data_IF_330182691667
#
_entry.id   IF_330182691667
#
_cell.length_a   1.000
_cell.length_b   1.000
_cell.length_c   1.000
_cell.angle_alpha   90.00
_cell.angle_beta   90.00
_cell.angle_gamma   90.00
#
_symmetry.space_group_name_H-M   'P 1'
#
loop_
_entity.id
_entity.type
_entity.pdbx_description
1 polymer ?
#
# COMPACT_ATOMS: atom_id res chain seq x y z
N UNK A 1 -69.91 -66.93 7.53
CA UNK A 1 -71.31 -66.36 8.62
C UNK A 1 -71.26 -64.81 9.16
N UNK A 2 -72.09 -64.23 8.84
CA UNK A 2 -72.85 -62.72 9.62
C UNK A 2 -71.87 -61.79 9.70
N UNK A 3 -71.90 -60.77 8.68
CA UNK A 3 -72.47 -59.44 9.16
C UNK A 3 -70.73 -58.48 9.71
N UNK A 4 -70.83 -57.30 9.34
CA UNK A 4 -71.70 -55.89 8.87
C UNK A 4 -71.50 -54.89 9.57
N UNK A 5 -71.12 -53.59 9.70
CA UNK A 5 -71.52 -52.66 9.89
C UNK A 5 -70.64 -51.30 9.39
N UNK A 6 -71.34 -50.30 8.65
CA UNK A 6 -70.77 -48.81 9.06
C UNK A 6 -70.97 -48.09 9.69
N UNK A 7 -69.84 -47.08 10.50
CA UNK A 7 -70.38 -46.34 11.38
C UNK A 7 -69.29 -45.25 11.19
N UNK A 8 -69.24 -43.95 10.65
CA UNK A 8 -69.46 -42.66 11.15
C UNK A 8 -68.51 -41.81 11.66
N UNK A 9 -67.62 -40.84 10.66
CA UNK A 9 -66.82 -39.91 11.51
C UNK A 9 -67.88 -39.39 12.60
N UNK A 10 -67.31 -38.39 13.55
CA UNK A 10 -67.18 -37.21 13.55
C UNK A 10 -66.20 -36.16 14.01
N UNK A 11 -65.63 -35.55 13.26
CA UNK A 11 -65.30 -33.69 14.01
C UNK A 11 -64.54 -34.06 15.32
N UNK A 12 -63.49 -33.06 15.42
CA UNK A 12 -62.81 -32.63 16.56
C UNK A 12 -61.37 -32.61 16.52
N UNK A 13 -61.54 -30.95 16.30
CA UNK A 13 -59.86 -30.18 16.00
C UNK A 13 -59.44 -30.46 17.52
N UNK A 14 -58.24 -30.60 17.57
CA UNK A 14 -56.67 -30.50 17.90
C UNK A 14 -55.77 -30.42 17.77
N UNK A 15 -54.74 -28.91 17.33
CA UNK A 15 -53.99 -28.33 17.95
C UNK A 15 -52.73 -28.79 16.98
N UNK A 16 -52.24 -28.12 16.45
CA UNK A 16 -50.96 -27.08 15.78
C UNK A 16 -50.01 -28.04 16.41
N UNK A 17 -48.66 -28.70 15.63
CA UNK A 17 -47.27 -28.70 15.89
C UNK A 17 -46.97 -29.56 15.03
N UNK A 18 -45.90 -29.36 13.98
CA UNK A 18 -44.72 -28.74 13.60
C UNK A 18 -44.38 -28.32 12.64
N UNK A 19 -44.99 -27.25 11.64
CA UNK A 19 -44.62 -26.46 10.67
C UNK A 19 -42.71 -25.90 11.08
N UNK A 20 -41.64 -27.20 11.22
CA UNK A 20 -40.63 -26.77 11.76
C UNK A 20 -39.58 -25.78 10.46
N UNK A 21 -40.32 -24.58 10.74
CA UNK A 21 -39.42 -23.48 9.57
C UNK A 21 -37.77 -23.59 10.03
N UNK A 22 -37.39 -24.23 9.02
CA UNK A 22 -35.97 -24.40 8.57
C UNK A 22 -35.71 -22.83 8.10
N UNK A 23 -35.74 -21.83 8.95
CA UNK A 23 -35.19 -20.98 8.55
C UNK A 23 -33.18 -20.86 8.57
N UNK A 24 -33.08 -21.61 7.38
CA UNK A 24 -31.52 -21.06 6.79
C UNK A 24 -30.88 -20.37 6.92
N UNK A 25 -30.32 -19.27 8.34
CA UNK A 25 -29.30 -17.89 7.97
C UNK A 25 -28.59 -18.16 7.17
N UNK A 26 -28.36 -17.63 6.12
CA UNK A 26 -27.83 -17.24 5.26
C UNK A 26 -26.51 -16.25 5.39
N UNK A 27 -26.83 -15.75 6.65
CA UNK A 27 -26.07 -14.69 6.97
C UNK A 27 -24.56 -14.82 7.35
N UNK A 28 -24.04 -15.79 7.56
CA UNK A 28 -22.67 -16.50 7.68
C UNK A 28 -21.76 -17.01 6.55
N UNK A 29 -22.90 -17.71 5.12
CA UNK A 29 -21.38 -17.51 4.10
C UNK A 29 -21.28 -16.68 3.08
N UNK A 30 -21.38 -15.46 3.42
CA UNK A 30 -20.89 -13.71 3.21
C UNK A 30 -19.38 -13.88 2.94
N UNK A 31 -18.75 -14.16 4.76
CA UNK A 31 -17.68 -14.11 4.77
C UNK A 31 -16.84 -15.38 4.07
N UNK A 32 -17.48 -16.69 4.29
CA UNK A 32 -16.66 -17.83 3.85
C UNK A 32 -16.41 -17.72 1.93
N UNK A 33 -17.70 -17.20 1.22
CA UNK A 33 -17.21 -16.96 0.05
C UNK A 33 -15.89 -16.18 -0.67
N UNK A 34 -15.75 -15.12 -0.24
CA UNK A 34 -14.52 -14.13 -0.35
C UNK A 34 -13.13 -14.82 -0.26
N UNK A 35 -13.09 -15.74 1.29
CA UNK A 35 -11.84 -16.61 1.47
C UNK A 35 -11.91 -17.82 0.45
N UNK A 36 -13.41 -18.77 -0.33
CA UNK A 36 -13.21 -19.22 -1.08
C UNK A 36 -12.21 -19.19 -2.38
N UNK A 37 -12.90 -17.65 -2.95
CA UNK A 37 -12.35 -16.71 -3.96
C UNK A 37 -11.44 -16.95 -3.87
N UNK A 38 -10.16 -16.57 -2.98
CA UNK A 38 -8.56 -16.75 -2.80
C UNK A 38 -7.76 -17.82 -3.33
N UNK A 39 -8.54 -19.12 -3.27
CA UNK A 39 -8.30 -20.44 -3.36
C UNK A 39 -8.24 -20.69 -4.59
N UNK A 40 -9.17 -20.12 -5.94
CA UNK A 40 -9.26 -20.97 -7.23
C UNK A 40 -8.82 -19.49 -8.17
N UNK A 41 -8.54 -18.45 -7.37
CA UNK A 41 -8.16 -17.35 -8.51
C UNK A 41 -7.01 -16.53 -7.93
N UNK A 42 -5.94 -16.11 -9.15
CA UNK A 42 -4.82 -15.59 -9.31
C UNK A 42 -4.69 -14.26 -8.26
N UNK A 43 -5.55 -14.00 -7.51
CA UNK A 43 -6.09 -12.49 -7.10
C UNK A 43 -6.12 -12.21 -5.49
N UNK A 44 -5.61 -13.00 -5.17
CA UNK A 44 -4.81 -12.89 -3.03
C UNK A 44 -3.49 -12.62 -3.34
N UNK A 45 -2.69 -11.40 -4.23
CA UNK A 45 -1.53 -11.82 -3.83
C UNK A 45 -1.47 -10.47 -2.27
N UNK A 46 -1.30 -11.87 -1.71
CA UNK A 46 -0.25 -10.84 -0.16
C UNK A 46 -1.21 -9.73 0.73
N UNK A 47 -2.94 -10.68 0.73
CA UNK A 47 -3.19 -9.49 1.52
C UNK A 47 -3.61 -8.08 1.09
N UNK A 48 -3.24 -7.85 -0.53
CA UNK A 48 -3.54 -7.06 -1.36
C UNK A 48 -4.94 -6.43 -1.54
N UNK A 49 -5.18 -5.22 -1.28
CA UNK A 49 -7.03 -5.33 -1.70
C UNK A 49 -7.30 -3.79 -1.54
N UNK A 50 -7.00 -3.40 -2.82
CA UNK A 50 -6.84 -1.77 -3.25
C UNK A 50 -8.15 -1.29 -2.94
N UNK A 51 -8.33 0.01 -2.33
CA UNK A 51 -9.62 0.56 -2.23
C UNK A 51 -9.59 1.86 -2.71
N UNK A 52 -9.29 2.32 -3.96
CA UNK A 52 -9.43 3.96 -4.44
C UNK A 52 -10.22 4.76 -4.49
N UNK A 53 -11.74 4.26 -3.94
CA UNK A 53 -12.90 4.91 -3.79
C UNK A 53 -12.71 5.53 -2.27
N UNK A 54 -12.23 4.45 -1.45
CA UNK A 54 -12.13 5.06 0.22
C UNK A 54 -11.18 5.77 0.33
N UNK A 55 -9.83 5.75 -0.77
CA UNK A 55 -8.66 6.49 -0.82
C UNK A 55 -9.06 8.03 -1.17
N UNK A 56 -9.69 8.10 -2.25
CA UNK A 56 -9.94 9.31 -2.81
C UNK A 56 -10.69 10.19 -2.14
N UNK A 57 -11.91 9.52 -1.18
CA UNK A 57 -12.43 10.40 -0.23
C UNK A 57 -11.75 10.71 0.94
N UNK A 58 -10.80 9.85 1.33
CA UNK A 58 -10.18 10.05 3.02
C UNK A 58 -8.96 11.35 2.45
N UNK A 59 -8.51 11.12 1.65
CA UNK A 59 -7.53 11.98 0.79
C UNK A 59 -8.38 13.60 0.49
N UNK A 60 -9.22 13.52 -0.10
CA UNK A 60 -10.40 14.75 -0.49
C UNK A 60 -10.24 15.22 1.30
N UNK A 61 -11.00 14.61 2.41
CA UNK A 61 -11.64 15.18 3.48
C UNK A 61 -10.78 15.51 3.85
N UNK A 62 -9.50 14.78 4.53
CA UNK A 62 -8.54 14.93 5.30
C UNK A 62 -7.17 15.21 5.03
N UNK A 63 -6.81 15.79 3.90
CA UNK A 63 -5.53 16.36 3.49
C UNK A 63 -5.87 17.69 3.12
N UNK A 64 -5.27 18.69 3.52
CA UNK A 64 -5.57 20.19 3.34
C UNK A 64 -4.18 20.89 2.55
N UNK A 65 -4.83 21.56 1.45
CA UNK A 65 -3.92 21.99 0.27
C UNK A 65 -3.39 21.68 -0.10
N UNK A 66 -3.00 20.28 -0.50
CA UNK A 66 -2.30 19.28 -1.40
C UNK A 66 -3.23 18.96 -2.71
N UNK A 67 -4.01 19.30 -3.40
CA UNK A 67 -4.56 18.76 -4.46
C UNK A 67 -3.97 18.06 -5.48
N UNK A 68 -2.64 18.64 -6.07
CA UNK A 68 -1.82 18.50 -6.90
C UNK A 68 -0.86 16.96 -6.85
N UNK A 69 -0.87 16.73 -5.32
CA UNK A 69 -0.26 15.80 -4.55
C UNK A 69 -1.48 14.17 -4.77
N UNK A 70 -2.60 14.80 -4.42
CA UNK A 70 -3.70 13.69 -3.88
C UNK A 70 -3.93 13.14 -5.49
N UNK A 71 -3.94 13.91 -6.72
CA UNK A 71 -4.44 13.86 -7.68
C UNK A 71 -3.18 13.27 -8.55
N UNK A 72 -2.03 13.18 -7.99
CA UNK A 72 -0.77 12.86 -8.59
C UNK A 72 -0.79 11.00 -8.39
N UNK A 73 -0.75 10.96 -7.17
CA UNK A 73 -0.37 9.83 -6.14
C UNK A 73 -1.79 8.78 -6.57
N UNK A 74 -2.67 8.89 -7.23
CA UNK A 74 -4.07 8.25 -6.71
C UNK A 74 -4.26 8.06 -8.44
N UNK A 75 -3.54 8.76 -9.25
CA UNK A 75 -3.59 8.72 -10.63
C UNK A 75 -2.20 7.37 -11.03
N UNK A 76 -1.50 8.03 -10.27
CA UNK A 76 -0.30 6.78 -10.56
C UNK A 76 -0.58 5.27 -9.82
N UNK A 77 -1.14 5.26 -8.71
CA UNK A 77 -1.36 4.38 -8.00
C UNK A 77 -2.35 3.51 -8.95
N UNK A 78 -3.70 3.98 -9.54
CA UNK A 78 -4.78 3.38 -9.79
C UNK A 78 -3.96 2.90 -11.56
N UNK A 79 -2.96 3.61 -11.87
CA UNK A 79 -2.69 3.35 -13.85
C UNK A 79 -1.98 1.93 -13.02
N UNK A 80 -0.64 2.20 -11.80
CA UNK A 80 -0.06 0.73 -11.75
C UNK A 80 -0.53 -0.12 -11.42
N UNK A 81 -1.50 -0.22 -10.60
CA UNK A 81 -2.33 -1.64 -10.32
C UNK A 81 -3.05 -2.24 -11.16
N UNK A 82 -3.82 -1.61 -12.11
CA UNK A 82 -4.92 -2.09 -13.25
C UNK A 82 -3.63 -2.89 -14.32
N UNK A 83 -2.49 -2.08 -14.48
CA UNK A 83 -1.56 -2.80 -15.28
C UNK A 83 -1.08 -4.38 -14.42
N UNK A 84 -1.56 -5.76 -15.62
CA UNK A 84 -1.03 -6.78 -14.50
C UNK A 84 0.39 -7.15 -14.63
N UNK A 85 1.36 -6.37 -15.82
CA UNK A 85 2.48 -6.82 -16.07
C UNK A 85 2.89 -5.65 -15.87
N UNK A 86 3.65 -4.67 -15.00
CA UNK A 86 4.16 -3.71 -14.65
C UNK A 86 5.88 -4.13 -15.08
N UNK A 87 6.10 -3.02 -16.11
CA UNK A 87 7.82 -3.32 -16.69
C UNK A 87 8.38 -2.81 -15.72
N UNK A 88 8.24 -1.96 -14.58
CA UNK A 88 8.72 -1.96 -12.77
C UNK A 88 8.24 -1.40 -11.96
N UNK A 89 8.91 -1.44 -10.96
CA UNK A 89 8.20 -1.14 -9.27
C UNK A 89 7.62 0.32 -9.36
N UNK A 90 6.52 0.78 -8.92
CA UNK A 90 6.19 1.88 -8.30
C UNK A 90 6.75 2.78 -7.53
N UNK A 91 7.63 3.95 -7.83
CA UNK A 91 8.13 4.74 -6.81
C UNK A 91 7.65 5.64 -6.67
N UNK A 92 7.41 6.08 -5.80
CA UNK A 92 6.75 7.50 -5.01
C UNK A 92 7.87 8.25 -4.42
N UNK A 93 7.88 9.58 -4.79
CA UNK A 93 9.11 9.58 -4.07
C UNK A 93 8.17 12.20 -3.17
N UNK A 94 7.68 11.65 -1.68
CA UNK A 94 7.19 12.32 -1.31
C UNK A 94 7.80 13.56 -0.34
N UNK A 95 8.07 14.52 -1.27
CA UNK A 95 9.09 15.63 -0.54
C UNK A 95 8.18 17.37 0.00
N UNK A 96 8.63 17.87 0.82
CA UNK A 96 8.06 18.66 1.72
C UNK A 96 8.50 19.16 2.94
N UNK A 97 7.92 20.17 3.40
CA UNK A 97 8.01 20.85 5.01
C UNK A 97 7.58 19.37 6.14
N UNK A 98 8.35 19.84 6.81
CA UNK A 98 7.59 19.22 8.03
C UNK A 98 6.28 19.06 8.91
N UNK A 99 5.62 18.48 8.71
CA UNK A 99 3.87 18.52 9.31
C UNK A 99 2.79 19.12 8.65
N UNK A 100 3.82 18.96 6.96
CA UNK A 100 3.06 18.41 5.81
C UNK A 100 1.89 17.48 5.50
N UNK A 101 1.64 16.25 6.47
CA UNK A 101 1.12 15.20 5.91
C UNK A 101 1.73 14.27 5.23
N UNK A 102 2.93 14.19 4.72
CA UNK A 102 3.43 13.14 4.22
C UNK A 102 3.19 11.56 4.65
N UNK A 103 4.08 11.43 5.49
CA UNK A 103 3.43 9.93 6.71
C UNK A 103 1.91 9.82 6.72
N UNK A 104 1.47 10.97 7.01
CA UNK A 104 0.01 10.54 6.64
C UNK A 104 -0.54 10.05 5.25
N UNK A 105 -0.25 10.47 4.47
CA UNK A 105 -0.83 10.01 3.11
C UNK A 105 0.16 8.35 2.93
N UNK A 106 0.93 8.39 3.26
CA UNK A 106 1.98 7.17 3.08
C UNK A 106 1.13 6.16 4.02
N UNK A 107 0.47 6.40 4.89
CA UNK A 107 -0.21 5.38 6.31
C UNK A 107 -1.36 5.04 5.62
N UNK A 108 -2.42 6.46 5.31
CA UNK A 108 -3.53 6.01 4.24
C UNK A 108 -3.28 5.18 3.34
N UNK A 109 -1.98 5.34 2.47
CA UNK A 109 -2.05 4.14 1.31
C UNK A 109 -1.54 2.89 1.46
N UNK A 110 -1.04 2.75 2.39
CA UNK A 110 -0.57 1.28 3.08
C UNK A 110 -2.21 0.68 3.73
N UNK A 111 -3.39 1.89 4.20
CA UNK A 111 -4.25 1.24 4.80
C UNK A 111 -5.33 1.16 3.85
N UNK A 112 -5.47 1.44 3.04
CA UNK A 112 -6.10 0.96 1.53
C UNK A 112 -5.53 0.18 0.34
N UNK A 113 -4.44 0.00 0.83
CA UNK A 113 -4.00 -1.09 -0.70
C UNK A 113 -3.83 -2.55 0.35
N UNK A 114 -3.70 -2.61 1.79
CA UNK A 114 -3.60 -3.93 2.26
C UNK A 114 -4.64 -4.00 3.43
N UNK A 115 -4.99 -5.07 4.25
CA UNK A 115 -5.79 -5.36 4.73
C UNK A 115 -5.58 -4.98 6.03
N UNK A 116 -4.33 -4.63 6.46
CA UNK A 116 -3.65 -4.90 7.64
C UNK A 116 -2.87 -3.12 8.08
N UNK A 117 -3.03 -2.93 6.83
CA UNK A 117 -2.63 -0.96 6.68
C UNK A 117 -1.12 -1.28 7.28
N UNK A 118 -0.16 -0.69 8.25
CA UNK A 118 0.67 -0.38 8.52
C UNK A 118 1.61 -1.69 8.75
N UNK A 119 0.34 -2.62 9.39
CA UNK A 119 0.40 -4.03 10.67
C UNK A 119 0.57 -5.07 9.89
N UNK A 120 0.50 -4.74 8.28
CA UNK A 120 0.25 -5.72 7.72
C UNK A 120 1.86 -6.34 7.24
N UNK A 121 2.15 -7.90 7.08
CA UNK A 121 3.46 -8.62 6.76
C UNK A 121 3.87 -7.96 6.03
N UNK A 122 3.05 -7.65 4.77
CA UNK A 122 3.82 -7.34 3.72
C UNK A 122 4.13 -5.70 3.32
N UNK A 123 3.64 -4.95 4.88
CA UNK A 123 4.43 -3.48 4.40
C UNK A 123 5.28 -2.94 5.30
N UNK A 124 6.80 -2.65 5.19
CA UNK A 124 8.06 -2.76 5.58
C UNK A 124 8.03 -1.20 5.76
N UNK A 125 7.81 -0.55 7.13
CA UNK A 125 8.67 0.86 7.27
C UNK A 125 10.00 0.41 7.57
N UNK A 126 10.52 1.62 7.13
CA UNK A 126 12.29 1.63 7.37
C UNK A 126 12.80 2.99 7.44
N UNK A 127 13.30 3.18 8.19
CA UNK A 127 14.21 4.64 9.20
C UNK A 127 15.90 4.62 8.98
N UNK A 128 16.22 5.05 7.79
CA UNK A 128 17.59 5.00 8.18
C UNK A 128 18.27 5.39 9.96
N UNK A 129 17.86 6.51 10.34
CA UNK A 129 18.24 7.04 11.09
C UNK A 129 18.26 5.70 12.91
N UNK A 130 16.78 4.99 12.81
CA UNK A 130 16.95 4.00 13.66
C UNK A 130 17.82 2.69 13.57
N UNK A 131 17.95 2.77 12.19
CA UNK A 131 18.13 1.22 11.72
C UNK A 131 20.14 1.65 11.36
N UNK A 132 20.45 2.64 10.69
CA UNK A 132 21.67 2.75 10.56
C UNK A 132 22.66 3.71 11.27
N UNK A 133 22.65 3.69 12.91
CA UNK A 133 22.81 4.74 13.63
C UNK A 133 24.74 5.03 13.34
N UNK A 134 25.51 3.57 12.96
CA UNK A 134 26.83 4.34 13.06
C UNK A 134 27.54 3.80 11.80
N UNK A 135 28.58 5.20 10.84
CA UNK A 135 28.96 4.53 10.34
C UNK A 135 29.73 3.62 9.73
N UNK A 136 30.43 3.26 10.83
CA UNK A 136 31.66 2.35 11.22
C UNK A 136 30.80 0.93 10.58
N UNK A 137 29.76 0.50 10.27
CA UNK A 137 29.26 -0.88 9.80
C UNK A 137 28.27 -0.33 8.73
N UNK A 138 29.07 0.26 7.94
CA UNK A 138 28.35 0.81 6.17
C UNK A 138 28.33 -0.61 5.57
N UNK A 139 29.43 -1.46 5.33
CA UNK A 139 29.44 -3.16 4.55
C UNK A 139 28.47 -3.67 5.00
N UNK A 140 28.27 -4.19 6.25
CA UNK A 140 27.12 -5.05 7.04
C UNK A 140 25.59 -4.34 6.76
N UNK A 141 25.40 -2.50 6.85
CA UNK A 141 24.49 -2.51 6.44
C UNK A 141 23.99 -2.90 4.93
N UNK A 142 24.97 -2.48 4.06
CA UNK A 142 24.52 -2.49 2.63
C UNK A 142 24.27 -3.83 2.46
N UNK A 143 24.54 -5.34 3.09
CA UNK A 143 24.30 -6.61 2.76
C UNK A 143 23.30 -6.25 3.75
N UNK A 144 22.60 -6.49 4.87
CA UNK A 144 21.29 -6.40 5.32
C UNK A 144 20.42 -5.74 4.76
N UNK A 145 20.55 -4.57 4.54
CA UNK A 145 19.38 -3.99 3.53
C UNK A 145 18.99 -4.87 2.14
N UNK A 146 20.26 -5.34 1.22
CA UNK A 146 19.87 -5.80 0.35
C UNK A 146 19.39 -6.89 0.72
N UNK A 147 19.58 -7.77 1.62
CA UNK A 147 18.98 -9.23 2.16
C UNK A 147 17.66 -8.67 2.31
N UNK A 148 17.31 -7.58 3.27
CA UNK A 148 15.81 -7.45 3.89
C UNK A 148 15.24 -7.06 2.65
N UNK A 149 15.17 -6.38 2.02
CA UNK A 149 14.50 -6.01 0.46
C UNK A 149 14.25 -7.44 -0.16
N UNK A 150 15.33 -7.87 -0.79
CA UNK A 150 15.71 -9.36 -1.80
C UNK A 150 14.34 -10.31 -0.80
N UNK A 151 14.70 -10.53 0.68
CA UNK A 151 13.87 -11.57 1.32
C UNK A 151 12.26 -10.96 1.30
N UNK A 152 12.08 -9.91 1.92
CA UNK A 152 10.25 -9.63 1.79
C UNK A 152 9.76 -9.58 0.36
N UNK A 153 10.58 -9.29 -0.88
CA UNK A 153 10.26 -9.30 -2.20
C UNK A 153 10.05 -10.62 -2.77
N UNK A 154 11.20 -11.97 -2.14
CA UNK A 154 10.93 -13.25 -2.10
C UNK A 154 9.52 -13.66 -1.37
N UNK A 155 9.08 -13.51 -0.08
CA UNK A 155 7.96 -13.52 0.22
C UNK A 155 6.63 -13.24 -0.67
N UNK A 156 6.44 -12.11 -0.93
CA UNK A 156 5.32 -11.51 -1.83
C UNK A 156 6.07 -10.09 -2.76
N UNK A 157 5.97 -10.67 -3.95
CA UNK A 157 6.39 -9.46 -4.89
C UNK A 157 5.74 -8.24 -5.24
N UNK A 158 4.44 -7.95 -4.14
CA UNK A 158 3.73 -6.76 -4.27
C UNK A 158 3.67 -6.52 -2.73
N UNK A 159 4.68 -6.51 -2.55
CA UNK A 159 5.81 -5.90 -1.32
C UNK A 159 5.58 -4.06 -1.24
N UNK A 160 5.17 -3.46 -0.12
CA UNK A 160 5.16 -2.12 -0.16
C UNK A 160 6.32 -1.43 0.96
N UNK A 161 7.18 -1.03 0.32
CA UNK A 161 8.39 -0.60 1.62
C UNK A 161 8.00 0.94 1.45
N UNK A 162 8.05 1.41 2.84
CA UNK A 162 8.17 3.03 2.98
C UNK A 162 9.35 3.13 3.60
N UNK A 163 10.01 4.31 3.05
CA UNK A 163 11.31 4.92 3.58
C UNK A 163 11.27 6.12 4.12
N UNK A 164 11.29 6.20 5.40
CA UNK A 164 10.78 7.44 6.01
C UNK A 164 12.52 8.57 5.93
N UNK A 165 12.74 9.66 6.36
CA UNK A 165 13.86 10.18 6.47
C UNK A 165 14.94 9.71 5.15
N UNK A 166 14.55 9.67 4.18
CA UNK A 166 15.32 9.97 3.07
C UNK A 166 16.62 10.50 2.90
N UNK A 167 16.09 12.03 3.61
CA UNK A 167 17.63 12.77 3.59
C UNK A 167 18.51 12.16 4.56
N UNK A 168 18.74 11.08 5.45
CA UNK A 168 19.65 10.65 6.02
C UNK A 168 20.06 9.22 5.78
N UNK A 169 19.76 9.34 4.42
CA UNK A 169 19.79 8.08 4.20
C UNK A 169 21.49 8.37 3.43
N UNK A 170 22.60 7.27 3.73
CA UNK A 170 23.90 7.52 2.79
C UNK A 170 23.92 6.98 1.63
N UNK A 171 24.80 7.93 0.60
CA UNK A 171 24.31 7.40 -0.75
C UNK A 171 24.62 6.01 -0.96
N UNK A 172 25.99 5.54 -0.22
CA UNK A 172 25.79 4.11 -0.37
C UNK A 172 25.07 3.20 0.26
N UNK A 173 24.10 3.45 0.83
CA UNK A 173 22.85 2.34 0.65
C UNK A 173 21.53 2.56 -0.40
N UNK A 174 21.61 4.24 -0.97
CA UNK A 174 20.88 3.96 -1.95
C UNK A 174 20.89 3.20 -2.89
N UNK A 175 22.51 3.12 -3.34
CA UNK A 175 23.39 2.20 -4.15
C UNK A 175 22.16 0.61 -4.70
N UNK A 176 22.07 0.50 -3.11
CA UNK A 176 21.94 -0.76 -2.86
C UNK A 176 20.55 -1.18 -2.94
N UNK A 177 19.62 0.10 -3.41
CA UNK A 177 18.14 -0.04 -3.61
C UNK A 177 18.07 -0.24 -5.15
N UNK A 178 19.12 0.56 -6.03
CA UNK A 178 18.60 0.93 -6.95
C UNK A 178 18.78 0.17 -8.14
N UNK A 179 19.17 -1.50 -8.23
CA UNK A 179 18.89 -2.60 -8.75
C UNK A 179 17.30 -2.83 -8.40
N UNK A 180 16.58 -2.56 -7.58
CA UNK A 180 15.39 -3.17 -7.10
C UNK A 180 14.24 -2.02 -8.12
N UNK A 181 14.43 -1.03 -7.72
CA UNK A 181 13.68 0.27 -8.58
C UNK A 181 13.69 0.17 -9.95
N UNK A 182 14.60 -0.73 -10.67
CA UNK A 182 14.92 -0.64 -12.53
C UNK A 182 13.71 -1.50 -12.85
N UNK A 183 13.93 -1.67 -13.98
CA UNK A 183 12.88 -2.83 -15.09
C UNK A 183 13.93 -3.88 -15.34
N UNK A 184 15.11 -4.33 -14.68
CA UNK A 184 15.68 -5.43 -14.59
C UNK A 184 14.59 -6.72 -14.41
N UNK A 185 13.87 -7.85 -14.83
CA UNK A 185 13.23 -8.76 -14.68
C UNK A 185 13.47 -9.48 -13.55
N UNK A 186 15.08 -9.85 -13.91
CA UNK A 186 15.31 -10.96 -13.42
C UNK A 186 16.85 -10.88 -12.31
N UNK A 187 16.70 -10.38 -11.13
CA UNK A 187 17.19 -11.21 -10.31
C UNK A 187 17.00 -12.12 -9.43
N UNK A 188 17.07 -13.07 -9.39
CA UNK A 188 16.32 -14.36 -8.78
C UNK A 188 14.40 -14.72 -8.92
N UNK A 189 14.44 -14.90 -9.89
CA UNK A 189 13.56 -15.16 -10.66
C UNK A 189 11.77 -15.26 -9.75
N UNK A 190 11.54 -14.17 -9.04
CA UNK A 190 10.32 -13.64 -9.11
C UNK A 190 10.46 -12.23 -9.30
N UNK A 191 8.51 -12.10 -9.34
CA UNK A 191 8.37 -10.65 -9.93
C UNK A 191 8.38 -9.35 -9.09
N UNK A 192 9.54 -9.10 -8.82
CA UNK A 192 9.74 -7.64 -8.27
C UNK A 192 8.69 -6.60 -9.09
N UNK A 193 8.30 -6.35 -10.20
CA UNK A 193 8.14 -5.20 -10.40
C UNK A 193 6.63 -4.79 -9.92
N UNK A 194 5.51 -5.62 -9.37
CA UNK A 194 4.65 -5.09 -8.63
C UNK A 194 4.97 -4.36 -7.49
N UNK A 195 6.32 -4.60 -6.49
CA UNK A 195 6.35 -3.98 -5.99
C UNK A 195 6.07 -2.12 -5.73
N UNK A 196 5.87 -1.66 -4.34
CA UNK A 196 5.14 -0.32 -4.47
C UNK A 196 6.76 0.15 -3.41
N UNK A 197 7.85 1.10 -4.13
CA UNK A 197 8.57 1.97 -3.03
C UNK A 197 7.42 3.49 -2.68
N UNK A 198 8.05 3.89 -1.28
CA UNK A 198 7.67 5.15 -0.96
C UNK A 198 8.68 6.31 -0.27
N UNK A 199 9.22 6.71 -0.54
CA UNK A 199 10.19 7.69 -0.28
C UNK A 199 9.96 8.96 0.26
N UNK A 200 9.87 9.35 2.02
CA UNK A 200 9.55 10.39 2.22
C UNK A 200 11.39 11.15 2.91
N UNK A 201 11.14 12.32 2.50
CA UNK A 201 12.29 13.13 2.88
C UNK A 201 11.41 14.75 3.33
N UNK A 202 12.11 15.08 4.12
CA UNK A 202 11.82 16.54 5.04
C UNK A 202 12.92 17.92 3.76
N UNK A 203 12.33 18.66 3.47
CA UNK A 203 12.83 19.70 2.85
C UNK A 203 13.34 20.85 4.07
N UNK A 204 14.49 20.72 4.96
CA UNK A 204 14.79 21.47 5.86
C UNK A 204 15.50 22.92 5.07
N UNK A 205 14.71 24.27 5.33
CA UNK A 205 15.18 25.10 5.50
C UNK A 205 16.69 25.09 6.19
N UNK A 206 17.85 25.20 5.36
CA UNK A 206 18.93 25.43 6.43
C UNK A 206 19.41 26.77 6.52
N UNK A 207 18.78 27.63 7.49
CA UNK A 207 19.39 28.81 7.63
C UNK A 207 20.65 28.58 8.55
N UNK A 208 21.62 29.17 8.10
CA UNK A 208 23.29 29.33 8.60
C UNK A 208 23.10 30.57 9.67
N UNK A 209 22.60 30.22 11.08
CA UNK A 209 23.30 31.35 11.94
C UNK A 209 23.99 31.46 12.53
N UNK A 210 25.37 32.54 11.94
CA UNK A 210 26.56 33.23 12.53
C UNK A 210 25.92 34.33 13.11
N UNK A 211 25.87 34.99 14.22
CA UNK A 211 25.49 36.10 14.63
C UNK A 211 24.69 35.85 16.26
N UNK A 212 24.90 36.73 17.57
CA UNK A 212 24.32 36.74 18.45
C UNK A 212 22.68 37.69 18.36
N UNK A 213 22.04 37.96 18.01
CA UNK A 213 20.54 38.99 18.61
C UNK A 213 19.51 38.28 17.60
N UNK A 214 18.69 37.91 18.35
CA UNK A 214 17.45 36.90 18.07
C UNK A 214 16.56 36.68 16.93
N UNK A 215 16.77 35.81 16.35
CA UNK A 215 16.63 35.57 14.93
C UNK A 215 15.11 35.70 14.94
N UNK A 216 14.20 36.91 14.45
CA UNK A 216 13.05 36.35 13.58
C UNK A 216 13.30 35.87 12.21
N UNK A 217 12.65 34.19 12.14
CA UNK A 217 13.10 34.00 11.05
C UNK A 217 11.69 34.33 9.93
N UNK A 218 12.85 35.44 8.81
CA UNK A 218 11.98 35.71 7.56
C UNK A 218 12.58 35.12 6.35
N UNK A 219 11.23 33.84 5.97
CA UNK A 219 11.60 33.11 4.90
C UNK A 219 11.44 34.10 3.83
N UNK A 220 12.98 34.26 2.91
CA UNK A 220 12.95 35.25 1.66
C UNK A 220 13.22 33.92 0.28
N UNK A 221 12.64 34.26 -0.76
CA UNK A 221 13.23 32.95 -1.74
C UNK A 221 14.26 33.39 -2.11
N UNK A 222 15.31 32.32 -2.02
CA UNK A 222 16.36 32.04 -2.82
C UNK A 222 17.10 31.29 -2.67
N UNK A 223 16.20 30.28 -3.64
CA UNK A 223 16.98 29.03 -4.35
C UNK A 223 16.31 28.90 -6.00
N UNK A 224 17.33 29.70 -7.02
CA UNK A 224 16.82 30.06 -8.50
C UNK A 224 16.08 28.10 -8.56
N UNK A 225 14.90 28.08 -8.70
CA UNK A 225 14.04 26.93 -9.45
C UNK A 225 14.41 27.42 -10.91
N UNK A 226 15.63 26.13 -11.69
CA UNK A 226 15.69 26.12 -12.93
C UNK A 226 14.61 25.06 -13.26
N UNK A 227 13.59 25.05 -13.73
CA UNK A 227 12.89 24.00 -14.46
C UNK A 227 13.58 22.54 -15.00
N UNK A 228 14.03 21.45 -14.10
CA UNK A 228 14.58 20.19 -15.04
C UNK A 228 12.93 20.32 -15.85
N UNK A 229 13.31 19.94 -17.35
CA UNK A 229 12.09 19.61 -18.03
C UNK A 229 11.34 18.49 -17.40
N UNK A 230 9.75 18.67 -17.60
CA UNK A 230 8.94 18.06 -17.55
C UNK A 230 9.48 16.17 -17.57
N UNK A 231 9.26 15.24 -16.57
CA UNK A 231 9.29 14.14 -16.83
C UNK A 231 8.61 13.86 -18.27
N UNK A 232 9.61 13.55 -19.33
CA UNK A 232 9.32 12.93 -20.67
C UNK A 232 8.86 11.63 -20.35
N UNK A 233 7.41 11.32 -20.25
CA UNK A 233 7.15 10.21 -20.28
C UNK A 233 7.77 9.36 -22.16
N UNK A 234 8.54 9.17 -22.20
CA UNK A 234 9.22 8.70 -23.20
C UNK A 234 7.86 7.29 -23.62
N UNK A 235 7.73 7.22 -24.95
CA UNK A 235 6.76 6.43 -25.60
C UNK A 235 7.82 5.49 -25.66
N UNK A 236 7.11 4.09 -25.29
CA UNK A 236 7.69 2.60 -25.68
C UNK A 236 7.89 3.15 -27.24
N UNK A 237 9.04 2.17 -28.14
CA UNK A 237 9.37 2.34 -29.42
C UNK A 237 8.13 0.98 -29.28
N UNK A 238 7.34 0.93 -30.39
CA UNK A 238 6.42 -0.51 -30.94
C UNK A 238 7.71 -1.79 -31.34
N UNK A 239 7.33 -2.89 -31.36
CA UNK A 239 8.13 -3.90 -31.78
C UNK A 239 7.57 -3.92 -33.40
N UNK A 240 8.12 -4.08 -34.65
CA UNK A 240 7.89 -4.60 -35.91
C UNK A 240 7.99 -5.91 -35.35
#
# INVERSE_FOLDING_TARGET
>A
MAAGSRGRQPWGSRLLGLLGLVSVSVAAAAWDLASLRCSFGTFCECDFQPDFQGLECDLAQHLAGQHLAKALVVKALKAFVQDPAPTKPLVLSLHGWTGTGKSYVSALLAHYLFRGGLRSPYVHHFSPVLHFPHPSHMERYKKDLKSWVQGNLTVCGRSLFLFDEMDKLTPGLMEVLQPFLGSSWVVYGTNYRKAIFIFIRWVCCEGTLSGPSSPVSVCGPTAEYRPRDPIRLSPSPAPW
#
